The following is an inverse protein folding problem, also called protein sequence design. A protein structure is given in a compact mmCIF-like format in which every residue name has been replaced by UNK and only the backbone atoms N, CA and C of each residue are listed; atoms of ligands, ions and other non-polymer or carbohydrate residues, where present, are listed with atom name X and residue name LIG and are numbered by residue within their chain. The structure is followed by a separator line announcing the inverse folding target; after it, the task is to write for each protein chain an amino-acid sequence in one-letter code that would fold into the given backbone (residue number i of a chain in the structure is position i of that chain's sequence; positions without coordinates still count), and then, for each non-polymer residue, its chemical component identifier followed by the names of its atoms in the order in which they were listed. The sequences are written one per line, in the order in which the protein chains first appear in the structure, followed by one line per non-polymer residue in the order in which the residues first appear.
data_IF_570494936803
#
_entry.id   IF_570494936803
#
_cell.length_a   1.000
_cell.length_b   1.000
_cell.length_c   1.000
_cell.angle_alpha   90.00
_cell.angle_beta   90.00
_cell.angle_gamma   90.00
#
_symmetry.space_group_name_H-M   'P 1'
#
loop_
_entity.id
_entity.type
_entity.pdbx_description
1 polymer ?
#
# COMPACT_ATOMS: atom_id res chain seq x y z
N UNK A 1 -1.71 -29.33 44.65
CA UNK A 1 -2.18 -28.08 44.33
C UNK A 1 -2.76 -27.85 42.96
N UNK A 2 -3.49 -27.82 41.97
CA UNK A 2 -3.68 -27.97 40.84
C UNK A 2 -5.42 -27.32 40.44
N UNK A 3 -5.45 -26.19 40.59
CA UNK A 3 -6.90 -25.67 40.21
C UNK A 3 -6.27 -24.35 39.71
N UNK A 4 -5.11 -23.71 39.78
CA UNK A 4 -4.72 -22.43 39.64
C UNK A 4 -3.96 -22.94 38.23
N UNK A 5 -3.43 -23.99 37.88
CA UNK A 5 -2.47 -24.52 37.01
C UNK A 5 -3.52 -24.65 35.65
N UNK A 6 -4.98 -25.09 36.16
CA UNK A 6 -5.86 -25.70 35.70
C UNK A 6 -6.88 -24.14 34.30
N UNK A 7 -6.56 -22.94 35.88
CA UNK A 7 -7.11 -21.84 35.59
C UNK A 7 -6.28 -20.94 34.53
N UNK A 8 -4.98 -20.70 34.78
CA UNK A 8 -4.10 -20.78 34.16
C UNK A 8 -4.43 -21.15 32.45
N UNK A 9 -4.54 -22.17 31.97
CA UNK A 9 -4.85 -22.78 30.62
C UNK A 9 -6.00 -22.45 30.13
N UNK A 10 -6.87 -22.29 30.81
CA UNK A 10 -8.29 -21.48 30.70
C UNK A 10 -7.89 -19.80 29.67
N UNK A 11 -7.26 -19.35 30.55
CA UNK A 11 -7.23 -17.55 30.14
C UNK A 11 -6.26 -18.06 28.64
N UNK A 12 -5.42 -18.57 28.71
CA UNK A 12 -4.49 -19.11 28.20
C UNK A 12 -4.94 -19.60 26.39
N UNK A 13 -6.30 -20.04 26.91
CA UNK A 13 -7.18 -20.24 25.72
C UNK A 13 -8.11 -19.46 25.16
N UNK A 14 -8.67 -18.94 26.22
CA UNK A 14 -9.45 -17.89 26.03
C UNK A 14 -8.35 -16.44 25.26
N UNK A 15 -7.46 -16.03 25.83
CA UNK A 15 -6.79 -15.33 25.22
C UNK A 15 -6.60 -15.29 23.22
N UNK A 16 -5.97 -16.82 23.40
CA UNK A 16 -6.09 -17.12 22.10
C UNK A 16 -7.21 -17.43 20.99
N UNK A 17 -7.90 -16.98 21.50
CA UNK A 17 -9.56 -17.01 20.77
C UNK A 17 -9.59 -15.68 20.38
N UNK A 18 -9.74 -14.93 21.58
CA UNK A 18 -9.88 -13.57 21.69
C UNK A 18 -8.73 -12.95 20.34
N UNK A 19 -7.27 -13.00 20.22
CA UNK A 19 -6.50 -12.84 19.44
C UNK A 19 -7.50 -13.48 18.09
N UNK A 20 -7.94 -14.27 17.81
CA UNK A 20 -8.37 -14.95 16.65
C UNK A 20 -9.48 -14.15 16.21
N UNK A 21 -10.52 -14.14 16.84
CA UNK A 21 -11.37 -13.08 16.42
C UNK A 21 -10.82 -11.88 16.09
N UNK A 22 -9.85 -11.34 16.86
CA UNK A 22 -9.52 -9.77 16.32
C UNK A 22 -8.79 -9.82 15.11
N UNK A 23 -8.13 -10.59 15.27
CA UNK A 23 -7.32 -10.94 13.46
C UNK A 23 -8.01 -11.32 12.85
N UNK A 24 -9.52 -11.76 12.76
CA UNK A 24 -10.03 -12.07 11.78
C UNK A 24 -10.90 -11.22 11.26
N UNK A 25 -10.99 -9.92 11.90
CA UNK A 25 -11.90 -9.25 11.76
C UNK A 25 -13.78 -9.60 12.40
N UNK A 26 -14.22 -10.36 12.79
CA UNK A 26 -14.76 -11.33 13.60
C UNK A 26 -15.69 -10.14 14.67
N UNK A 27 -14.49 -8.92 15.16
CA UNK A 27 -14.85 -8.58 16.42
C UNK A 27 -15.40 -7.44 15.73
N UNK A 28 -14.80 -6.60 14.68
CA UNK A 28 -14.95 -5.84 13.59
C UNK A 28 -16.69 -5.67 13.25
N UNK A 29 -16.74 -6.97 12.71
CA UNK A 29 -18.10 -7.36 11.60
C UNK A 29 -19.26 -7.22 12.45
N UNK A 30 -19.02 -7.97 14.03
CA UNK A 30 -20.08 -7.52 15.16
C UNK A 30 -19.87 -6.35 15.26
N UNK A 31 -19.37 -5.42 15.18
CA UNK A 31 -19.56 -4.52 16.02
C UNK A 31 -20.68 -3.26 15.23
N UNK A 32 -19.84 -3.24 13.55
CA UNK A 32 -20.23 -2.79 12.56
C UNK A 32 -22.15 -3.15 12.51
N UNK A 33 -22.23 -4.65 12.28
CA UNK A 33 -23.55 -4.85 12.09
C UNK A 33 -24.82 -4.23 13.50
N UNK A 34 -23.82 -3.89 14.78
CA UNK A 34 -24.67 -4.01 15.67
C UNK A 34 -24.67 -2.16 15.60
N UNK A 35 -23.87 -1.64 15.19
CA UNK A 35 -23.75 0.31 14.84
C UNK A 35 -24.93 0.37 13.49
N UNK A 36 -25.10 -0.92 12.81
CA UNK A 36 -25.85 -0.35 11.34
C UNK A 36 -27.20 -0.50 12.11
N UNK A 37 -27.32 -1.61 12.91
CA UNK A 37 -28.76 -1.53 13.77
C UNK A 37 -29.49 -0.77 14.56
N UNK A 38 -28.52 0.07 15.41
CA UNK A 38 -28.62 1.12 15.95
C UNK A 38 -28.65 2.29 15.43
N UNK A 39 -28.35 2.86 14.15
CA UNK A 39 -28.24 3.41 12.94
C UNK A 39 -29.51 3.35 12.75
N UNK A 40 -30.32 2.60 12.16
CA UNK A 40 -31.80 2.25 11.63
C UNK A 40 -32.62 3.08 12.21
N UNK A 41 -33.29 4.21 11.34
CA UNK A 41 -33.96 4.83 11.38
C UNK A 41 -35.93 4.33 12.27
N UNK A 42 -35.73 3.42 11.87
CA UNK A 42 -36.43 2.36 12.20
C UNK A 42 -36.59 1.20 12.67
N UNK A 43 -36.58 0.82 13.77
CA UNK A 43 -36.29 -0.27 14.17
C UNK A 43 -36.94 -1.71 13.67
N UNK A 44 -36.26 -2.84 12.88
CA UNK A 44 -36.54 -3.50 11.90
C UNK A 44 -37.08 -4.71 13.43
N UNK A 45 -38.65 -4.68 12.82
CA UNK A 45 -39.52 -5.60 13.63
C UNK A 45 -38.62 -6.74 13.78
N UNK A 46 -37.47 -7.80 12.71
CA UNK A 46 -36.42 -8.66 13.32
C UNK A 46 -35.16 -8.38 13.07
N UNK A 47 -34.96 -8.03 14.16
CA UNK A 47 -33.20 -7.23 14.56
C UNK A 47 -32.39 -8.29 14.22
N UNK A 48 -32.69 -9.67 14.56
CA UNK A 48 -31.73 -10.35 14.12
C UNK A 48 -31.75 -11.54 12.96
N UNK A 49 -32.48 -10.98 12.04
CA UNK A 49 -32.84 -10.89 10.37
C UNK A 49 -31.91 -9.73 9.65
N UNK A 50 -31.98 -8.87 10.44
CA UNK A 50 -31.41 -7.57 10.28
C UNK A 50 -29.72 -7.88 10.14
N UNK A 51 -29.02 -8.48 11.39
CA UNK A 51 -27.86 -8.48 11.41
C UNK A 51 -27.87 -9.26 10.63
N UNK A 52 -28.19 -10.67 10.26
CA UNK A 52 -27.59 -11.58 9.87
C UNK A 52 -27.73 -11.43 8.07
N UNK A 53 -28.60 -10.27 7.48
CA UNK A 53 -28.28 -9.76 6.22
C UNK A 53 -27.12 -8.67 6.26
N UNK A 54 -26.83 -8.14 7.34
CA UNK A 54 -25.76 -6.88 7.40
C UNK A 54 -24.41 -7.26 7.27
N UNK A 55 -24.36 -8.57 8.06
CA UNK A 55 -23.10 -9.46 8.39
C UNK A 55 -22.72 -10.41 6.70
N UNK A 56 -23.74 -10.74 6.44
CA UNK A 56 -23.42 -11.36 4.92
C UNK A 56 -23.10 -10.29 3.81
N UNK A 57 -23.50 -8.94 4.34
CA UNK A 57 -22.95 -7.90 3.49
C UNK A 57 -21.50 -7.57 3.63
N UNK A 58 -21.26 -7.63 5.11
CA UNK A 58 -19.77 -6.88 5.68
C UNK A 58 -19.18 -8.48 4.83
N UNK A 59 -19.18 -9.75 4.80
CA UNK A 59 -17.77 -10.57 3.69
C UNK A 59 -18.07 -10.05 2.64
N UNK A 60 -16.77 -9.27 2.00
CA UNK A 60 -16.66 -9.19 0.88
C UNK A 60 -17.07 -11.09 0.39
N UNK A 61 -18.04 -10.67 -0.55
CA UNK A 61 -18.05 -11.93 -1.52
C UNK A 61 -16.37 -12.38 -1.91
N UNK A 62 -16.32 -13.57 -1.90
CA UNK A 62 -14.98 -14.40 -2.42
C UNK A 62 -14.59 -13.64 -3.50
N UNK A 63 -15.61 -13.46 -4.61
CA UNK A 63 -14.76 -12.62 -6.13
C UNK A 63 -14.45 -11.43 -5.75
N UNK A 64 -14.87 -10.88 -4.82
CA UNK A 64 -14.41 -8.95 -4.99
C UNK A 64 -13.21 -8.82 -4.27
N UNK A 65 -12.87 -10.02 -3.20
CA UNK A 65 -11.97 -10.16 -2.95
C UNK A 65 -10.67 -10.52 -3.74
N UNK A 66 -10.93 -11.87 -4.81
CA UNK A 66 -10.49 -12.16 -5.67
C UNK A 66 -10.21 -10.66 -6.88
N UNK A 67 -11.04 -9.82 -7.01
CA UNK A 67 -11.11 -8.75 -7.87
C UNK A 67 -9.95 -7.75 -7.56
N UNK A 68 -10.04 -7.37 -6.29
CA UNK A 68 -9.35 -6.52 -5.45
C UNK A 68 -7.74 -7.38 -5.70
N UNK A 69 -7.96 -8.22 -5.30
CA UNK A 69 -6.01 -8.84 -5.54
C UNK A 69 -5.50 -8.86 -7.03
N UNK A 70 -6.68 -8.91 -8.06
CA UNK A 70 -6.20 -8.59 -9.40
C UNK A 70 -5.47 -7.19 -9.66
N UNK A 71 -6.81 -6.38 -8.69
CA UNK A 71 -6.11 -5.13 -9.10
C UNK A 71 -5.27 -4.68 -8.24
N UNK A 72 -4.96 -5.41 -7.58
CA UNK A 72 -3.43 -4.72 -6.36
C UNK A 72 -2.05 -5.16 -7.10
N UNK A 73 -2.55 -6.30 -7.99
CA UNK A 73 -1.23 -6.91 -8.80
C UNK A 73 -0.89 -6.39 -10.01
N UNK A 74 -1.68 -6.18 -10.65
CA UNK A 74 -2.14 -5.09 -11.70
C UNK A 74 -1.00 -3.38 -11.63
N UNK A 75 -2.09 -3.35 -10.87
CA UNK A 75 -0.96 -2.01 -10.16
C UNK A 75 0.16 -1.71 -9.63
N UNK A 76 0.92 -2.98 -8.64
CA UNK A 76 2.04 -3.06 -8.81
C UNK A 76 3.22 -3.19 -9.85
N UNK A 77 1.98 -3.88 -11.18
CA UNK A 77 3.11 -4.50 -12.39
C UNK A 77 2.98 -2.83 -13.06
N UNK A 78 2.13 -1.79 -12.96
CA UNK A 78 2.17 -0.75 -13.46
C UNK A 78 2.96 0.30 -12.89
N UNK A 79 3.68 -0.03 -11.60
CA UNK A 79 4.45 0.74 -10.73
C UNK A 79 5.47 0.44 -11.27
N UNK A 80 5.74 -0.82 -11.23
CA UNK A 80 6.93 -1.42 -11.45
C UNK A 80 7.80 -1.01 -12.72
N UNK A 81 6.42 -1.36 -13.72
CA UNK A 81 6.84 -0.49 -15.37
C UNK A 81 7.56 0.80 -15.32
N UNK A 82 6.73 1.46 -14.94
CA UNK A 82 6.82 3.06 -14.63
C UNK A 82 8.17 3.53 -14.01
N UNK A 83 8.10 3.17 -12.73
CA UNK A 83 9.97 2.83 -12.51
C UNK A 83 11.40 2.69 -13.05
N UNK A 84 11.04 1.38 -14.34
CA UNK A 84 11.84 0.53 -15.17
C UNK A 84 12.05 2.05 -16.32
N UNK A 85 10.84 2.59 -16.69
CA UNK A 85 11.13 3.57 -17.69
C UNK A 85 11.86 4.83 -16.87
N UNK A 86 11.33 5.55 -15.95
CA UNK A 86 11.67 6.38 -15.19
C UNK A 86 13.82 6.45 -14.73
N UNK A 87 14.03 5.19 -14.72
CA UNK A 87 15.79 4.58 -14.76
C UNK A 87 16.02 4.77 -15.37
N UNK A 88 15.41 4.25 -16.94
CA UNK A 88 16.06 4.13 -18.41
C UNK A 88 16.28 5.78 -18.89
N UNK A 89 14.92 6.85 -18.58
CA UNK A 89 15.10 8.18 -18.92
C UNK A 89 16.11 8.87 -18.01
N UNK A 90 16.56 8.59 -16.93
CA UNK A 90 17.38 8.76 -16.06
C UNK A 90 18.74 8.82 -16.56
N UNK A 91 18.57 7.76 -17.38
CA UNK A 91 20.04 7.10 -17.28
C UNK A 91 20.50 7.66 -18.91
N UNK A 92 19.13 8.23 -19.85
CA UNK A 92 19.81 8.71 -21.15
C UNK A 92 19.64 10.40 -20.78
N UNK A 93 19.55 10.50 -19.76
CA UNK A 93 19.74 12.35 -19.00
C UNK A 93 20.83 12.70 -18.94
N UNK A 94 21.49 11.39 -17.94
CA UNK A 94 22.60 11.26 -17.92
C UNK A 94 23.77 11.37 -18.30
N UNK A 95 23.82 10.37 -19.37
CA UNK A 95 24.40 9.79 -21.29
C UNK A 95 24.41 11.19 -21.67
N UNK A 96 23.62 12.14 -21.71
CA UNK A 96 23.53 13.41 -22.64
C UNK A 96 24.18 14.90 -22.09
N UNK A 97 24.21 14.75 -20.52
CA UNK A 97 24.94 15.77 -19.61
C UNK A 97 26.39 15.28 -19.89
N UNK A 98 26.90 14.27 -20.07
CA UNK A 98 27.87 13.95 -19.95
C UNK A 98 28.27 14.60 -21.13
N UNK A 99 27.71 13.83 -22.13
CA UNK A 99 28.26 14.12 -23.83
C UNK A 99 27.94 15.97 -23.87
N UNK A 100 27.32 16.50 -23.49
CA UNK A 100 27.25 18.01 -23.45
C UNK A 100 28.47 18.58 -22.40
N UNK A 101 28.76 18.32 -21.34
CA UNK A 101 30.63 18.37 -20.89
C UNK A 101 31.82 18.38 -21.42
N UNK A 102 31.27 17.19 -22.37
CA UNK A 102 32.76 17.00 -23.23
C UNK A 102 32.46 17.85 -23.76
N UNK A 103 31.28 17.91 -24.72
CA UNK A 103 31.45 19.35 -26.49
C UNK A 103 32.26 20.91 -25.86
N UNK A 104 31.84 21.39 -24.62
CA UNK A 104 31.33 22.28 -23.96
C UNK A 104 33.11 22.85 -23.81
N UNK A 105 33.58 21.54 -22.89
CA UNK A 105 35.18 21.10 -22.32
C UNK A 105 36.10 21.73 -24.06
N UNK A 106 35.31 21.17 -25.16
CA UNK A 106 36.33 21.19 -26.27
C UNK A 106 36.27 22.67 -27.08
N UNK A 107 35.06 23.34 -26.51
CA UNK A 107 34.45 24.35 -27.41
C UNK A 107 35.58 25.77 -26.47
N UNK A 108 35.90 25.86 -25.22
CA UNK A 108 37.10 26.68 -24.54
C UNK A 108 38.53 26.84 -24.97
N UNK A 109 39.01 24.96 -25.45
CA UNK A 109 40.14 24.75 -25.65
C UNK A 109 40.62 25.65 -26.74
N UNK A 110 39.70 26.46 -27.87
CA UNK A 110 39.64 27.23 -28.94
C UNK A 110 39.95 28.54 -29.01
N UNK A 111 39.43 28.91 -27.65
CA UNK A 111 39.55 30.21 -27.68
C UNK A 111 40.97 30.97 -26.76
N UNK A 112 41.94 31.25 -27.46
CA UNK A 112 43.28 32.36 -27.34
C UNK A 112 44.30 31.71 -26.17
N UNK A 113 45.93 31.47 -26.92
CA UNK A 113 46.01 33.02 -27.12
C UNK A 113 47.23 33.24 -28.30
N UNK A 114 46.66 34.29 -29.28
CA UNK A 114 47.34 34.87 -30.02
C UNK A 114 47.60 36.57 -30.72
N UNK A 115 48.12 36.97 -29.99
CA UNK A 115 48.31 38.76 -30.07
C UNK A 115 48.99 39.43 -29.33
N UNK A 116 50.16 39.61 -28.81
CA UNK A 116 51.47 40.29 -28.79
C UNK A 116 52.40 40.29 -29.11
N UNK A 117 53.45 40.44 -29.52
CA UNK A 117 53.81 42.25 -29.78
C UNK A 117 54.41 42.63 -31.52
N UNK A 118 53.73 44.30 -32.00
CA UNK A 118 55.23 44.24 -31.98
C UNK A 118 55.26 46.36 -32.26
N UNK A 119 56.23 46.38 -32.39
CA UNK A 119 56.61 47.75 -31.93
C UNK A 119 56.86 48.75 -33.22
N UNK A 120 56.67 50.02 -33.50
CA UNK A 120 57.00 50.65 -33.99
C UNK A 120 56.66 51.90 -33.47
#
# INVERSE_FOLDING_TARGET
MDRTSSIKSMDSEREKFRTYIEKTGVMSALTDALVHLYEEQERPTDALGHIKKTLGSFTPSVQHCHMLEEKVKEQEAIIESQRTQINELMGEVANLRELLAHVEGRGEATKTPSETPRTS
#
